data_IF_160233327778
#
_entry.id   IF_160233327778
#
_cell.length_a   1.000
_cell.length_b   1.000
_cell.length_c   1.000
_cell.angle_alpha   90.00
_cell.angle_beta   90.00
_cell.angle_gamma   90.00
#
_symmetry.space_group_name_H-M   'P 1'
#
loop_
_entity.id
_entity.type
_entity.pdbx_description
1 polymer ?
#
# COMPACT_ATOMS: atom_id res chain seq x y z
N UNK A 1 1.50 12.02 -18.28
CA UNK A 1 1.94 10.95 -18.82
C UNK A 1 2.97 10.81 -17.63
N UNK A 2 3.36 10.27 -16.23
CA UNK A 2 4.61 10.07 -15.53
C UNK A 2 5.40 9.47 -15.98
N UNK A 3 6.48 9.74 -16.70
CA UNK A 3 7.55 8.56 -17.29
C UNK A 3 8.24 8.01 -16.03
N UNK A 4 8.17 6.26 -15.64
CA UNK A 4 8.70 5.61 -15.05
C UNK A 4 9.91 5.34 -15.53
N UNK A 5 11.18 5.77 -14.36
CA UNK A 5 12.15 5.59 -14.57
C UNK A 5 12.78 4.46 -14.18
N UNK A 6 13.50 2.98 -14.54
CA UNK A 6 14.37 2.10 -13.38
C UNK A 6 15.41 2.82 -13.04
N UNK A 7 15.94 2.43 -11.90
CA UNK A 7 17.02 2.99 -11.46
C UNK A 7 17.68 2.07 -10.77
N UNK A 8 18.85 1.58 -10.72
CA UNK A 8 19.87 0.82 -9.56
C UNK A 8 20.24 1.58 -8.13
N UNK A 9 19.33 1.08 -7.07
CA UNK A 9 20.19 1.32 -5.83
C UNK A 9 20.96 0.62 -4.84
N UNK A 10 22.12 0.64 -4.87
CA UNK A 10 22.99 0.00 -4.06
C UNK A 10 23.09 0.35 -2.78
N UNK A 11 23.20 -0.30 -2.01
CA UNK A 11 23.81 0.03 -0.84
C UNK A 11 24.50 -1.36 0.08
N UNK A 12 25.50 -0.78 0.90
CA UNK A 12 25.97 -2.17 1.95
C UNK A 12 25.23 -2.69 2.70
N UNK A 13 25.47 -3.87 2.97
CA UNK A 13 25.29 -4.46 4.07
C UNK A 13 26.35 -5.00 4.77
N UNK A 14 26.43 -4.52 6.41
CA UNK A 14 27.09 -4.57 7.12
C UNK A 14 26.86 -6.11 7.79
N UNK A 15 27.59 -6.66 7.49
CA UNK A 15 27.95 -8.35 7.68
C UNK A 15 27.85 -8.58 9.75
N UNK A 16 28.30 -7.53 9.84
CA UNK A 16 28.26 -7.64 11.76
C UNK A 16 27.08 -7.01 12.05
N UNK A 17 26.25 -7.08 11.64
CA UNK A 17 25.12 -6.18 12.19
C UNK A 17 23.69 -6.85 11.97
N UNK A 18 23.92 -7.82 11.07
CA UNK A 18 23.24 -8.96 10.41
C UNK A 18 23.72 -10.10 10.96
N UNK A 19 22.66 -10.57 12.84
CA UNK A 19 22.62 -11.37 13.48
C UNK A 19 23.40 -13.03 12.31
N UNK A 20 23.94 -13.76 12.29
CA UNK A 20 24.40 -14.85 11.60
C UNK A 20 22.67 -15.55 11.49
N UNK A 21 21.57 -15.46 10.64
CA UNK A 21 20.05 -15.67 10.71
C UNK A 21 19.53 -14.63 11.37
N UNK A 22 19.95 -13.66 11.55
CA UNK A 22 18.88 -12.56 12.15
C UNK A 22 17.99 -11.24 11.13
N UNK A 23 16.87 -10.46 11.51
CA UNK A 23 16.44 -9.26 11.04
C UNK A 23 17.30 -8.11 11.35
N UNK A 24 17.48 -7.46 10.27
CA UNK A 24 17.97 -5.90 10.14
C UNK A 24 17.34 -5.49 9.29
N UNK A 25 17.06 -3.96 9.74
CA UNK A 25 16.33 -2.80 8.76
C UNK A 25 17.68 -1.80 8.42
N UNK A 26 17.57 -1.45 6.84
CA UNK A 26 18.61 -0.25 6.28
C UNK A 26 17.99 0.28 5.75
N UNK A 27 18.51 1.67 5.57
CA UNK A 27 17.82 2.86 5.73
C UNK A 27 18.52 3.26 4.21
N UNK A 28 18.00 3.21 3.08
CA UNK A 28 18.62 3.99 1.67
C UNK A 28 17.44 5.30 1.79
N UNK A 29 18.44 6.02 0.96
CA UNK A 29 18.03 7.20 -0.20
C UNK A 29 17.65 6.89 -1.49
N UNK A 30 16.27 7.14 -1.74
CA UNK A 30 15.70 6.69 -2.97
C UNK A 30 14.77 7.89 -3.18
N UNK A 31 14.46 7.46 -5.08
CA UNK A 31 13.20 8.12 -5.08
C UNK A 31 12.53 7.65 -4.48
N UNK A 32 11.16 8.37 -4.62
CA UNK A 32 9.81 7.35 -4.53
C UNK A 32 9.48 6.06 -5.53
N UNK A 33 9.44 5.10 -4.79
CA UNK A 33 8.88 3.54 -5.30
C UNK A 33 7.73 4.15 -6.39
N UNK A 34 7.32 3.56 -7.23
CA UNK A 34 6.09 3.64 -8.15
C UNK A 34 5.19 2.47 -8.36
N UNK A 35 6.25 1.46 -8.43
CA UNK A 35 5.50 0.25 -7.86
C UNK A 35 6.26 -0.75 -7.15
N UNK A 36 6.20 -0.93 -6.01
CA UNK A 36 6.80 -1.49 -4.91
C UNK A 36 6.49 -3.10 -4.88
N UNK A 37 5.67 -3.59 -5.82
CA UNK A 37 5.65 -4.73 -5.99
C UNK A 37 6.56 -5.30 -7.56
N UNK A 38 6.71 -4.04 -8.58
CA UNK A 38 7.54 -4.45 -9.48
C UNK A 38 8.88 -4.38 -8.94
N UNK A 39 9.35 -4.26 -8.02
CA UNK A 39 11.00 -4.17 -7.49
C UNK A 39 11.28 -5.60 -8.28
N UNK A 40 12.14 -5.30 -8.97
CA UNK A 40 12.01 -6.16 -10.89
C UNK A 40 13.79 -7.69 -9.98
N UNK A 41 14.45 -6.92 -9.07
CA UNK A 41 15.54 -7.92 -9.33
C UNK A 41 16.15 -7.49 -8.26
N UNK A 42 16.91 -8.36 -6.72
CA UNK A 42 17.92 -7.82 -6.15
C UNK A 42 19.37 -8.98 -6.40
N UNK A 43 20.42 -8.24 -6.55
CA UNK A 43 21.98 -9.01 -6.87
C UNK A 43 22.56 -8.42 -5.53
N UNK A 44 23.60 -9.49 -5.29
CA UNK A 44 24.45 -9.36 -4.20
C UNK A 44 26.25 -9.38 -5.37
N UNK A 45 26.30 -8.30 -5.38
CA UNK A 45 27.75 -8.40 -6.69
C UNK A 45 29.04 -7.87 -5.69
N UNK A 46 29.54 -8.88 -5.14
CA UNK A 46 30.76 -8.93 -3.89
C UNK A 46 30.91 -7.96 -2.84
N UNK A 47 29.39 -8.17 -1.78
CA UNK A 47 29.25 -8.14 -0.60
C UNK A 47 28.23 -6.45 -1.09
N UNK A 48 28.09 -5.96 -2.06
CA UNK A 48 27.36 -4.72 -2.69
C UNK A 48 26.00 -5.47 -2.68
N UNK A 49 24.41 -4.82 -2.28
CA UNK A 49 23.40 -5.53 -2.70
C UNK A 49 22.98 -4.39 -3.85
N UNK A 50 22.26 -4.50 -4.70
CA UNK A 50 21.99 -3.96 -5.86
C UNK A 50 20.37 -3.93 -5.75
N UNK A 51 19.43 -3.14 -6.18
CA UNK A 51 18.25 -3.17 -6.51
C UNK A 51 17.61 -2.83 -7.61
N UNK A 52 17.23 -3.11 -8.57
CA UNK A 52 16.37 -2.43 -9.35
C UNK A 52 15.32 -2.10 -9.34
N UNK A 53 14.84 -1.01 -9.43
CA UNK A 53 13.41 -0.46 -9.46
C UNK A 53 12.84 0.76 -10.15
N UNK A 54 12.00 0.36 -10.35
CA UNK A 54 10.90 1.86 -10.91
C UNK A 54 10.51 2.85 -9.74
N UNK A 55 11.11 3.84 -10.35
CA UNK A 55 11.20 5.01 -9.44
C UNK A 55 10.53 6.62 -9.97
N UNK A 56 9.77 7.45 -9.47
CA UNK A 56 9.49 8.93 -10.09
C UNK A 56 11.02 9.73 -9.81
N UNK A 57 11.29 9.93 -10.40
CA UNK A 57 12.78 10.50 -10.93
C UNK A 57 12.19 12.21 -10.63
N UNK A 58 11.19 12.82 -10.72
CA UNK A 58 10.37 13.71 -10.83
C UNK A 58 10.28 14.44 -9.01
N UNK A 59 9.92 13.48 -8.25
CA UNK A 59 10.28 13.63 -6.64
C UNK A 59 11.33 13.60 -6.41
N UNK A 60 11.39 14.49 -5.02
CA UNK A 60 12.35 14.21 -4.03
C UNK A 60 13.11 13.29 -3.54
N UNK A 61 13.95 12.64 -3.61
CA UNK A 61 14.50 11.41 -2.84
C UNK A 61 13.78 11.46 -1.26
N UNK A 62 13.30 9.81 -0.49
CA UNK A 62 12.74 10.31 0.52
C UNK A 62 13.68 8.82 1.04
N UNK A 63 13.92 9.28 2.39
CA UNK A 63 14.32 7.57 2.79
C UNK A 63 13.38 6.38 3.02
N UNK A 64 14.06 5.44 2.43
CA UNK A 64 12.85 4.05 2.53
C UNK A 64 13.81 2.93 3.32
N UNK A 65 12.87 2.31 4.11
CA UNK A 65 13.70 1.05 4.93
C UNK A 65 13.50 -0.04 4.07
N UNK A 66 14.45 -1.40 4.15
CA UNK A 66 14.61 -2.34 3.40
C UNK A 66 15.49 -3.30 5.01
N UNK A 67 13.97 -4.48 4.88
CA UNK A 67 14.43 -5.58 5.68
C UNK A 67 15.10 -6.80 5.22
N UNK A 68 16.11 -6.68 5.62
CA UNK A 68 17.41 -7.76 5.44
C UNK A 68 16.95 -9.29 6.50
N UNK A 69 16.70 -10.23 6.26
CA UNK A 69 15.98 -11.41 6.82
C UNK A 69 16.61 -12.62 6.98
N UNK A 70 17.45 -13.23 7.63
CA UNK A 70 18.26 -14.86 6.95
C UNK A 70 17.32 -15.42 6.99
N UNK A 71 17.67 -16.57 6.51
CA UNK A 71 16.93 -17.89 6.51
C UNK A 71 16.48 -18.53 7.40
N UNK A 72 15.58 -18.76 8.47
CA UNK A 72 15.08 -19.24 9.79
C UNK A 72 14.87 -18.10 10.88
N UNK A 73 15.02 -16.66 10.31
CA UNK A 73 15.01 -15.66 11.33
C UNK A 73 13.40 -15.49 11.76
N UNK A 74 13.34 -15.23 13.14
CA UNK A 74 11.81 -14.09 13.17
C UNK A 74 12.12 -13.47 12.75
N UNK A 75 10.80 -12.75 12.03
CA UNK A 75 10.19 -11.28 11.38
C UNK A 75 9.79 -10.41 13.32
N UNK A 76 9.70 -9.13 13.28
CA UNK A 76 9.24 -8.41 14.30
C UNK A 76 7.60 -8.62 13.58
N UNK A 77 6.54 -8.74 15.03
CA UNK A 77 5.38 -8.55 14.26
C UNK A 77 4.42 -7.21 13.75
N UNK A 78 5.75 -6.34 14.21
CA UNK A 78 4.80 -4.53 14.20
C UNK A 78 5.37 -4.56 12.34
N UNK A 79 6.17 -4.85 12.00
CA UNK A 79 6.61 -4.64 10.27
C UNK A 79 6.02 -5.88 9.40
N UNK A 80 5.56 -6.88 9.74
CA UNK A 80 5.34 -7.89 8.79
C UNK A 80 4.04 -7.39 7.82
N UNK A 81 2.90 -6.98 8.31
CA UNK A 81 2.55 -5.98 7.28
C UNK A 81 2.50 -5.09 6.07
N UNK A 82 3.84 -5.00 6.46
CA UNK A 82 4.45 -3.65 5.83
C UNK A 82 5.63 -4.14 4.59
N UNK A 83 5.90 -5.56 4.84
CA UNK A 83 7.03 -6.02 4.06
C UNK A 83 6.33 -6.23 2.98
N UNK A 84 7.42 -5.80 1.76
CA UNK A 84 6.85 -6.64 0.30
C UNK A 84 7.87 -6.92 -0.09
N UNK A 85 7.60 -8.68 -0.69
CA UNK A 85 9.39 -9.14 -1.15
C UNK A 85 9.83 -8.58 -2.39
N UNK A 86 10.89 -8.45 -2.18
CA UNK A 86 11.51 -8.07 -3.48
C UNK A 86 12.22 -9.00 -4.12
N UNK A 87 13.01 -10.04 -3.36
CA UNK A 87 13.82 -11.43 -3.89
C UNK A 87 14.65 -11.99 -2.79
N UNK A 88 15.22 -12.69 -3.09
CA UNK A 88 16.06 -13.43 -2.23
C UNK A 88 17.55 -13.32 -2.72
N UNK A 89 18.65 -13.32 -1.82
CA UNK A 89 19.96 -13.33 -2.12
C UNK A 89 20.90 -14.52 -1.56
N UNK A 90 22.11 -15.17 -2.02
CA UNK A 90 23.23 -15.19 -0.96
C UNK A 90 24.21 -14.22 -0.27
N UNK A 91 24.27 -14.13 0.76
CA UNK A 91 25.55 -13.32 1.03
C UNK A 91 27.12 -14.05 1.67
N UNK A 92 27.86 -13.15 1.39
CA UNK A 92 29.63 -14.35 1.88
C UNK A 92 29.62 -15.18 0.54
N UNK A 93 30.06 -16.59 1.34
CA UNK A 93 30.30 -17.43 0.39
C UNK A 93 29.65 -18.38 0.15
N UNK A 94 28.03 -17.61 -0.48
CA UNK A 94 27.09 -18.28 -0.96
C UNK A 94 26.63 -19.35 0.09
N UNK A 95 26.75 -18.65 1.52
CA UNK A 95 26.37 -20.29 2.54
C UNK A 95 24.72 -19.92 3.40
N UNK A 96 24.71 -18.68 3.36
CA UNK A 96 23.66 -18.25 3.84
C UNK A 96 22.98 -17.31 2.88
N UNK A 97 21.63 -17.97 2.81
CA UNK A 97 20.01 -16.98 2.16
C UNK A 97 19.39 -16.20 2.85
N UNK A 98 18.78 -15.22 2.58
CA UNK A 98 18.72 -13.64 2.40
C UNK A 98 17.31 -13.97 1.92
N UNK A 99 16.48 -13.30 2.38
CA UNK A 99 14.86 -12.21 1.86
C UNK A 99 15.30 -11.28 2.40
N UNK A 100 14.71 -10.36 1.08
CA UNK A 100 15.16 -8.78 1.12
C UNK A 100 13.69 -8.23 0.99
N UNK A 101 13.07 -7.33 1.82
CA UNK A 101 11.76 -6.92 1.55
C UNK A 101 12.23 -5.06 1.32
N UNK A 102 10.96 -4.55 1.08
CA UNK A 102 11.21 -3.63 1.56
C UNK A 102 9.80 -2.95 2.16
N UNK A 103 10.27 -2.17 3.36
CA UNK A 103 9.36 -2.30 4.61
C UNK A 103 8.79 -0.46 3.89
N UNK A 104 7.54 -0.43 3.89
CA UNK A 104 6.47 0.66 3.06
C UNK A 104 5.66 1.21 4.24
N UNK A 105 5.79 2.63 4.48
CA UNK A 105 5.21 3.45 5.38
C UNK A 105 3.94 3.17 4.61
N UNK A 106 3.50 2.87 3.47
CA UNK A 106 2.48 2.38 2.66
C UNK A 106 2.32 1.21 3.45
N UNK A 107 1.50 1.04 4.30
CA UNK A 107 0.91 0.01 4.75
C UNK A 107 -0.49 -0.52 3.47
N UNK A 108 -0.15 -1.82 3.69
CA UNK A 108 -1.54 -2.66 2.59
C UNK A 108 -1.16 -2.51 1.21
N UNK A 109 -0.85 -3.46 0.63
CA UNK A 109 -1.39 -4.21 -0.33
C UNK A 109 -1.69 -5.80 0.02
N UNK A 110 -2.24 -6.37 1.28
CA UNK A 110 -2.11 -7.22 1.40
C UNK A 110 -3.90 -7.87 0.75
N UNK A 111 -3.12 -8.99 0.19
CA UNK A 111 -4.10 -10.06 -0.48
C UNK A 111 -5.71 -9.80 -0.13
N UNK A 112 -6.51 -10.34 -1.16
CA UNK A 112 -8.18 -10.28 -0.66
C UNK A 112 -8.17 -10.58 0.79
N UNK A 113 -9.37 -9.44 1.09
CA UNK A 113 -10.18 -10.11 2.06
C UNK A 113 -9.91 -9.35 3.69
N UNK A 114 -8.96 -8.48 4.12
CA UNK A 114 -8.31 -8.38 5.18
C UNK A 114 -8.11 -6.73 5.36
N UNK A 115 -8.51 -5.97 6.40
CA UNK A 115 -8.63 -4.49 6.59
C UNK A 115 -8.01 -4.49 7.79
N UNK A 116 -7.45 -5.20 7.85
CA UNK A 116 -6.34 -5.46 9.47
C UNK A 116 -5.29 -3.96 9.20
N UNK A 117 -5.20 -3.29 9.85
CA UNK A 117 -4.41 -2.05 10.14
C UNK A 117 -4.11 -1.03 8.97
N UNK A 118 -5.00 -1.26 8.09
CA UNK A 118 -5.00 0.23 7.18
C UNK A 118 -5.73 1.16 8.20
N UNK A 119 -5.42 2.51 8.31
CA UNK A 119 -5.53 3.68 8.96
C UNK A 119 -6.33 4.84 7.50
N UNK A 120 -7.11 5.24 7.40
CA UNK A 120 -8.22 6.14 6.17
C UNK A 120 -7.40 6.97 6.51
N UNK A 121 -6.74 7.89 5.60
CA UNK A 121 -5.79 9.52 5.81
C UNK A 121 -7.78 10.38 5.95
N UNK A 122 -9.10 10.02 5.45
CA UNK A 122 -9.92 10.42 5.26
C UNK A 122 -10.94 9.64 5.26
N UNK A 123 -11.92 9.77 5.68
CA UNK A 123 -13.67 8.87 5.18
C UNK A 123 -14.94 9.36 4.69
N UNK A 124 -15.43 9.03 3.77
CA UNK A 124 -16.83 9.17 3.18
C UNK A 124 -18.06 8.68 3.97
N UNK A 125 -19.06 8.90 4.68
CA UNK A 125 -19.91 7.88 5.28
C UNK A 125 -21.13 8.34 4.48
N UNK A 126 -21.61 7.39 4.42
CA UNK A 126 -22.90 7.45 3.18
C UNK A 126 -24.14 6.69 3.55
N UNK A 127 -25.49 7.70 4.96
CA UNK A 127 -26.56 6.92 5.26
C UNK A 127 -27.29 6.47 3.98
N UNK A 128 -27.93 5.48 4.51
CA UNK A 128 -28.57 4.94 3.05
C UNK A 128 -30.27 4.39 3.97
N UNK A 129 -30.94 4.56 3.05
CA UNK A 129 -32.40 4.01 3.08
C UNK A 129 -32.89 2.83 3.10
N UNK A 130 -32.65 2.34 4.32
CA UNK A 130 -33.09 1.18 4.46
C UNK A 130 -34.46 0.34 4.14
N UNK A 131 -35.13 1.11 3.78
CA UNK A 131 -36.22 0.54 2.63
C UNK A 131 -36.38 0.48 1.76
N UNK A 132 -35.46 1.01 0.90
CA UNK A 132 -35.26 0.96 -0.56
C UNK A 132 -34.39 0.29 -1.22
N UNK A 133 -34.87 -1.17 -0.75
CA UNK A 133 -33.30 -1.97 -1.45
C UNK A 133 -33.07 -1.91 -2.49
N UNK A 134 -33.88 -1.74 -3.79
CA UNK A 134 -33.40 -1.80 -5.10
C UNK A 134 -32.38 -0.23 -5.55
N UNK A 135 -32.62 0.91 -4.77
CA UNK A 135 -31.56 2.10 -4.99
C UNK A 135 -30.42 1.64 -3.87
N UNK A 136 -30.27 1.03 -2.40
CA UNK A 136 -29.47 0.80 -2.16
C UNK A 136 -28.22 -0.58 -3.28
N UNK A 137 -29.07 -1.44 -3.46
CA UNK A 137 -28.35 -2.62 -4.66
C UNK A 137 -27.99 -1.78 -5.63
N UNK A 138 -28.01 -0.72 -6.39
CA UNK A 138 -27.41 -0.06 -7.35
C UNK A 138 -26.50 0.86 -7.00
N UNK A 139 -26.49 1.87 -5.82
CA UNK A 139 -25.31 2.25 -5.29
C UNK A 139 -24.56 1.34 -4.34
N UNK A 140 -24.76 0.42 -4.11
CA UNK A 140 -23.10 -0.60 -3.86
C UNK A 140 -22.79 -1.25 -5.24
N UNK A 141 -23.29 -1.32 -5.83
CA UNK A 141 -22.89 -1.73 -7.38
C UNK A 141 -22.08 -1.16 -8.07
N UNK A 142 -22.49 0.24 -7.92
CA UNK A 142 -21.15 1.14 -8.41
C UNK A 142 -20.37 1.67 -7.42
N UNK A 143 -20.48 2.01 -6.20
CA UNK A 143 -19.30 1.58 -5.37
C UNK A 143 -18.27 1.02 -5.37
N UNK A 144 -19.28 -0.17 -5.46
CA UNK A 144 -17.98 -1.87 -5.66
C UNK A 144 -16.93 -1.40 -7.00
N UNK A 145 -17.61 -1.12 -8.26
CA UNK A 145 -17.07 -0.84 -9.32
C UNK A 145 -16.03 0.05 -9.93
N UNK A 146 -16.47 1.30 -8.82
CA UNK A 146 -15.41 2.47 -8.56
C UNK A 146 -14.35 1.61 -7.52
N UNK A 147 -14.86 1.01 -6.30
CA UNK A 147 -13.35 0.74 -5.38
C UNK A 147 -12.43 -0.68 -6.15
N UNK A 148 -13.32 -1.15 -7.04
CA UNK A 148 -12.42 -2.21 -8.23
C UNK A 148 -11.56 -1.58 -8.70
N UNK A 149 -11.93 -0.32 -9.18
CA UNK A 149 -11.42 0.37 -10.49
C UNK A 149 -10.20 1.47 -9.61
N UNK A 150 -10.21 0.97 -8.75
CA UNK A 150 -9.32 2.24 -7.88
C UNK A 150 -8.83 1.74 -6.77
N UNK A 151 -8.05 0.35 -6.55
CA UNK A 151 -7.61 -0.61 -5.39
C UNK A 151 -7.38 -0.19 -4.10
N UNK A 152 -6.05 0.78 -5.05
CA UNK A 152 -4.75 1.32 -4.20
C UNK A 152 -5.08 2.85 -3.46
N UNK A 153 -6.53 3.18 -3.53
CA UNK A 153 -6.78 4.39 -3.39
C UNK A 153 -8.13 4.84 -2.02
N UNK A 154 -8.99 4.10 -2.70
CA UNK A 154 -10.01 4.29 -1.72
C UNK A 154 -11.02 2.51 -1.81
N UNK A 155 -11.78 2.26 -0.60
CA UNK A 155 -12.03 0.83 -0.19
C UNK A 155 -13.63 1.35 0.34
N UNK A 156 -14.49 0.38 0.06
CA UNK A 156 -16.04 0.23 0.66
C UNK A 156 -16.01 -0.70 2.09
N UNK A 157 -16.61 -0.30 3.15
CA UNK A 157 -16.63 -0.82 4.16
C UNK A 157 -17.98 -0.94 4.40
N UNK A 158 -18.68 -2.13 4.59
CA UNK A 158 -19.93 -2.49 4.92
C UNK A 158 -20.46 -3.31 6.18
N UNK A 159 -19.84 -3.29 6.93
CA UNK A 159 -20.03 -3.34 8.17
C UNK A 159 -21.25 -3.15 8.87
N UNK A 160 -21.51 -2.18 9.06
CA UNK A 160 -23.01 -1.20 9.11
C UNK A 160 -23.58 -1.09 8.30
N UNK A 161 -23.45 -1.81 6.77
CA UNK A 161 -24.63 -1.66 5.51
C UNK A 161 -26.20 -1.74 5.88
N UNK A 162 -26.59 -3.27 7.05
CA UNK A 162 -27.96 -3.32 7.48
C UNK A 162 -28.33 -2.08 8.60
N UNK A 163 -27.79 -1.35 9.17
CA UNK A 163 -27.73 -0.65 9.89
C UNK A 163 -27.99 1.21 8.79
N UNK A 164 -27.74 0.75 7.57
CA UNK A 164 -27.99 1.92 6.59
C UNK A 164 -26.72 3.00 6.38
N UNK A 165 -25.60 2.19 6.78
CA UNK A 165 -24.28 2.62 6.39
C UNK A 165 -23.21 2.03 5.97
N UNK A 166 -23.00 3.17 4.74
CA UNK A 166 -21.48 2.47 4.04
C UNK A 166 -20.43 3.62 4.36
N UNK A 167 -19.49 2.91 4.73
CA UNK A 167 -18.41 3.88 4.62
C UNK A 167 -17.18 3.47 3.38
N UNK A 168 -16.65 4.52 3.08
CA UNK A 168 -15.68 4.75 1.72
C UNK A 168 -14.29 5.15 2.67
N UNK A 169 -12.75 4.33 2.49
CA UNK A 169 -11.76 4.75 3.55
C UNK A 169 -11.43 4.84 2.39
N UNK A 170 -10.28 6.36 2.19
CA UNK A 170 -9.85 6.95 1.28
C UNK A 170 -8.39 7.05 1.98
N UNK A 171 -7.17 6.41 1.30
CA UNK A 171 -5.94 6.21 1.64
C UNK A 171 -4.69 7.25 1.13
N UNK A 172 -5.28 7.81 0.08
CA UNK A 172 -4.33 9.03 -0.30
C UNK A 172 -5.05 10.32 -0.48
N UNK A 173 -4.54 11.25 0.30
CA UNK A 173 -5.25 12.65 0.56
C UNK A 173 -5.01 13.39 -1.04
N UNK A 174 -4.14 12.98 -1.86
CA UNK A 174 -4.41 13.80 -3.32
C UNK A 174 -5.34 13.52 -3.78
N UNK A 175 -5.78 12.15 -3.65
CA UNK A 175 -7.09 11.79 -4.54
C UNK A 175 -8.29 12.71 -4.43
N UNK A 176 -8.45 13.93 -3.15
CA UNK A 176 -9.33 14.47 -2.81
C UNK A 176 -9.50 15.67 -4.05
N UNK A 177 -8.34 16.15 -4.83
CA UNK A 177 -8.45 17.06 -5.58
C UNK A 177 -8.49 16.64 -6.62
N UNK A 178 -8.52 15.20 -7.02
CA UNK A 178 -8.91 14.66 -8.50
C UNK A 178 -10.22 14.20 -9.34
N UNK A 179 -10.65 14.46 -10.31
CA UNK A 179 -11.39 14.65 -11.08
C UNK A 179 -12.32 13.27 -10.64
N UNK A 180 -11.96 11.83 -10.69
CA UNK A 180 -12.71 11.18 -10.49
C UNK A 180 -13.53 10.97 -9.10
N UNK A 181 -12.35 11.46 -8.05
CA UNK A 181 -13.61 11.99 -6.40
C UNK A 181 -14.13 12.83 -6.74
N UNK A 182 -14.34 13.62 -7.46
CA UNK A 182 -15.79 14.88 -7.78
C UNK A 182 -16.20 13.88 -8.58
N UNK A 183 -16.60 13.26 -9.63
CA UNK A 183 -17.68 12.28 -10.23
C UNK A 183 -17.99 10.73 -9.08
N UNK A 184 -17.01 10.77 -8.45
CA UNK A 184 -17.74 9.96 -7.08
C UNK A 184 -19.06 10.97 -6.43
N UNK A 185 -18.44 12.03 -5.68
CA UNK A 185 -18.92 12.29 -4.80
C UNK A 185 -20.34 13.11 -5.35
N UNK A 186 -20.38 13.49 -6.94
CA UNK A 186 -21.06 14.21 -7.33
C UNK A 186 -22.43 13.08 -7.35
N UNK A 187 -21.60 11.68 -8.13
CA UNK A 187 -22.60 10.80 -7.81
C UNK A 187 -23.57 9.88 -6.41
N UNK A 188 -22.56 9.95 -5.52
CA UNK A 188 -23.10 10.17 -4.44
C UNK A 188 -24.02 10.67 -3.41
N UNK A 189 -23.97 12.28 -3.63
CA UNK A 189 -25.13 13.08 -3.51
C UNK A 189 -26.20 12.81 -4.25
N UNK A 190 -26.23 12.66 -5.40
CA UNK A 190 -27.39 12.28 -6.39
C UNK A 190 -28.12 10.87 -6.45
N UNK A 191 -27.04 9.96 -5.66
CA UNK A 191 -27.77 8.66 -5.70
C UNK A 191 -28.75 8.70 -4.85
N UNK A 192 -30.06 7.53 -5.64
CA UNK A 192 -31.23 7.98 -4.87
C UNK A 192 -31.51 6.71 -3.50
N UNK A 193 -30.53 6.29 -3.24
CA UNK A 193 -30.75 5.40 -2.16
C UNK A 193 -29.90 6.14 -0.97
N UNK A 194 -28.95 7.42 -1.22
CA UNK A 194 -27.95 7.54 -0.49
C UNK A 194 -28.84 8.91 0.12
N UNK A 195 -29.63 9.09 1.48
CA UNK A 195 -29.75 9.99 2.41
C UNK A 195 -28.75 11.12 2.74
N UNK A 196 -28.11 10.65 3.29
CA UNK A 196 -26.64 11.86 3.72
C UNK A 196 -25.47 11.49 3.13
N UNK A 197 -24.58 12.60 2.66
CA UNK A 197 -22.74 12.40 2.75
C UNK A 197 -21.98 13.05 3.06
N UNK A 198 -21.49 12.73 4.01
CA UNK A 198 -20.54 13.46 4.65
C UNK A 198 -19.07 13.00 4.74
N UNK A 199 -18.26 13.81 4.57
CA UNK A 199 -16.78 13.56 4.43
C UNK A 199 -16.13 13.86 6.07
N UNK A 200 -15.49 12.98 6.30
CA UNK A 200 -14.88 13.13 7.89
C UNK A 200 -13.20 12.74 7.25
N UNK A 201 -12.73 14.44 7.75
CA UNK A 201 -11.20 13.96 7.96
C UNK A 201 -10.68 13.44 8.78
N UNK A 202 -9.84 11.96 8.45
CA UNK A 202 -9.55 11.14 9.95
C UNK A 202 -8.97 11.95 11.25
N UNK A 203 -9.09 10.89 11.84
CA UNK A 203 -9.00 11.26 13.02
C UNK A 203 -6.93 10.84 13.61
#
# INVERSE_FOLDING_TARGET
MSNGHIKQHAFPINMDEIVHGGFTLVDIKSHPFKHPKELMSVVNQAGVIKLHCPVDINQQQVTSQIAVVGTGSTIPSEIIDRLYKIGNILVGDSRFGYHIYLVSELRGIVENGSDAGLKPVFSVKVSLDVYDLNARDVLEDYVDGFCEAHPSVIRAHKEELDNGVLELFVYNNEFRHQPEFTKLMAYLFTAKGATNVTVNNGV
#
